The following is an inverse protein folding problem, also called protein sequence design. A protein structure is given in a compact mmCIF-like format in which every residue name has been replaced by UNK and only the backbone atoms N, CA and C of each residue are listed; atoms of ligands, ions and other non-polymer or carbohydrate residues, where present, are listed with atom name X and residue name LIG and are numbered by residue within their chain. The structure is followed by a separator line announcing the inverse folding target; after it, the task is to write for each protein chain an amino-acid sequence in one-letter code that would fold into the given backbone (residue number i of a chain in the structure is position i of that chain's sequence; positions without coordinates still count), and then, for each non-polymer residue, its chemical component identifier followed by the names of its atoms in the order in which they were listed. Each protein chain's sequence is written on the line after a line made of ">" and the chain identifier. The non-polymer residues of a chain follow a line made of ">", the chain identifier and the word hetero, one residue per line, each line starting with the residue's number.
data_IF_960499441258
#
_entry.id   IF_960499441258
#
_cell.length_a   1.000
_cell.length_b   1.000
_cell.length_c   1.000
_cell.angle_alpha   90.00
_cell.angle_beta   90.00
_cell.angle_gamma   90.00
#
_symmetry.space_group_name_H-M   'P 1'
#
loop_
_entity.id
_entity.type
_entity.pdbx_description
1 polymer ?
#
# COMPACT_ATOMS: atom_id res chain seq x y z
N UNK A 1 -2.35 27.63 4.85
CA UNK A 1 -1.57 28.28 6.45
C UNK A 1 -2.84 27.79 7.54
N UNK A 2 -3.53 26.68 8.25
CA UNK A 2 -3.97 26.88 9.61
C UNK A 2 -3.32 27.70 10.28
N UNK A 3 -4.40 28.34 11.16
CA UNK A 3 -4.06 29.20 12.27
C UNK A 3 -5.10 29.47 13.72
N UNK A 4 -4.31 28.88 14.75
CA UNK A 4 -5.24 28.92 15.87
C UNK A 4 -5.16 30.77 16.07
N UNK A 5 -6.80 30.79 16.99
CA UNK A 5 -7.69 32.07 17.81
C UNK A 5 -7.64 32.12 19.05
N UNK A 6 -6.52 32.93 19.69
CA UNK A 6 -6.83 32.73 20.96
C UNK A 6 -7.44 34.28 21.81
N UNK A 7 -8.68 34.23 22.32
CA UNK A 7 -9.44 35.81 22.97
C UNK A 7 -8.57 36.22 23.98
N UNK A 8 -8.38 37.50 23.96
CA UNK A 8 -7.91 38.33 25.17
C UNK A 8 -8.65 39.29 25.85
N UNK A 9 -8.88 38.77 27.14
CA UNK A 9 -10.22 39.59 27.52
C UNK A 9 -9.82 40.65 28.58
N UNK A 10 -8.44 41.45 28.31
CA UNK A 10 -7.79 42.84 28.97
C UNK A 10 -6.42 43.19 27.79
N UNK A 11 -7.17 44.16 27.11
CA UNK A 11 -6.34 44.86 26.55
C UNK A 11 -4.59 45.52 27.08
N UNK A 12 -5.09 45.81 28.56
CA UNK A 12 -4.66 46.61 29.09
C UNK A 12 -3.06 45.97 29.48
N UNK A 13 -3.30 44.90 29.43
CA UNK A 13 -2.22 44.35 30.10
C UNK A 13 -1.65 43.41 28.60
N UNK A 14 -1.37 43.70 27.85
CA UNK A 14 -0.83 42.68 26.89
C UNK A 14 0.71 43.49 26.66
N UNK A 15 1.27 42.02 27.52
CA UNK A 15 2.74 42.41 27.03
C UNK A 15 3.41 41.05 26.06
N UNK A 16 5.03 41.73 25.82
CA UNK A 16 5.38 40.55 24.40
C UNK A 16 5.58 39.08 25.67
N UNK A 17 6.09 39.54 26.80
CA UNK A 17 5.97 38.29 28.00
C UNK A 17 4.51 37.36 28.34
N UNK A 18 3.69 38.34 28.26
CA UNK A 18 2.37 37.44 28.22
C UNK A 18 2.26 36.46 27.35
N UNK A 19 2.35 37.60 25.65
CA UNK A 19 2.02 36.44 24.56
C UNK A 19 3.01 35.34 24.60
N UNK A 20 3.76 35.55 24.93
CA UNK A 20 5.26 34.22 24.85
C UNK A 20 4.52 33.36 25.84
N UNK A 21 4.11 33.58 26.82
CA UNK A 21 4.01 32.48 28.04
C UNK A 21 2.30 31.75 27.54
N UNK A 22 1.45 33.04 27.16
CA UNK A 22 0.31 32.27 26.58
C UNK A 22 0.25 31.64 25.23
N UNK A 23 1.52 31.73 24.57
CA UNK A 23 1.76 30.98 22.93
C UNK A 23 2.31 29.57 23.01
N UNK A 24 2.98 29.22 24.42
CA UNK A 24 3.82 27.74 24.37
C UNK A 24 2.59 26.58 24.79
N UNK A 25 2.53 26.01 23.20
CA UNK A 25 3.67 25.66 22.40
C UNK A 25 3.64 26.20 20.93
N UNK A 26 2.90 26.80 20.78
CA UNK A 26 2.52 27.58 19.20
C UNK A 26 3.46 28.74 19.45
N UNK A 27 4.43 29.29 18.12
CA UNK A 27 4.40 30.85 18.01
C UNK A 27 3.57 31.92 17.53
N UNK A 28 3.51 32.50 18.32
CA UNK A 28 2.40 33.98 18.02
C UNK A 28 2.86 34.54 16.52
N UNK A 29 2.27 34.54 15.99
CA UNK A 29 2.21 34.88 14.41
C UNK A 29 1.69 36.63 14.54
N UNK A 30 0.94 37.30 15.03
CA UNK A 30 0.40 38.71 15.68
C UNK A 30 -0.85 38.48 16.21
N UNK A 31 -1.62 40.00 16.03
CA UNK A 31 -2.57 39.79 16.88
C UNK A 31 -4.34 40.42 15.77
N UNK A 32 -5.08 39.68 15.99
CA UNK A 32 -6.43 40.35 15.42
C UNK A 32 -7.30 40.67 16.31
N UNK A 33 -8.46 41.63 15.65
CA UNK A 33 -9.48 42.02 16.27
C UNK A 33 -10.83 41.32 15.67
N UNK A 34 -11.69 40.91 16.17
CA UNK A 34 -13.46 40.66 15.66
C UNK A 34 -13.95 42.10 15.59
N UNK A 35 -14.45 42.22 14.38
CA UNK A 35 -14.91 43.35 13.93
C UNK A 35 -16.54 43.68 14.60
N UNK A 36 -17.07 42.62 15.14
CA UNK A 36 -18.51 42.64 16.06
C UNK A 36 -18.24 42.81 17.15
N UNK A 37 -17.66 41.45 17.68
CA UNK A 37 -17.24 41.73 19.59
C UNK A 37 -16.37 42.83 19.95
N UNK A 38 -15.58 43.17 19.38
CA UNK A 38 -14.16 43.73 19.47
C UNK A 38 -12.83 43.68 20.28
N UNK A 39 -13.25 41.91 20.57
CA UNK A 39 -12.11 40.97 20.88
C UNK A 39 -10.62 40.97 20.40
N UNK A 40 -9.97 41.69 21.20
CA UNK A 40 -8.94 40.96 20.43
C UNK A 40 -8.27 39.42 20.46
N UNK A 41 -7.24 38.94 19.44
CA UNK A 41 -7.38 37.72 19.41
C UNK A 41 -5.91 37.44 19.29
N UNK A 42 -5.16 36.26 19.73
CA UNK A 42 -3.74 36.29 19.37
C UNK A 42 -3.76 34.87 17.93
N UNK A 43 -2.88 35.35 17.12
CA UNK A 43 -2.65 34.38 15.63
C UNK A 43 -1.74 33.57 16.01
N UNK A 44 -2.20 32.19 16.67
CA UNK A 44 -0.84 31.30 16.87
C UNK A 44 -0.83 30.07 15.70
N UNK A 45 0.04 30.16 15.17
CA UNK A 45 1.05 29.05 14.87
C UNK A 45 1.44 27.66 15.19
N UNK A 46 0.85 26.51 14.86
CA UNK A 46 1.23 25.33 15.42
C UNK A 46 2.27 25.33 15.11
N UNK A 47 3.70 24.83 16.17
CA UNK A 47 5.33 24.42 15.91
C UNK A 47 5.15 23.17 17.10
N UNK A 48 5.77 21.76 16.44
CA UNK A 48 6.10 20.94 17.15
C UNK A 48 7.08 21.17 18.47
N UNK A 49 7.14 20.94 19.25
CA UNK A 49 8.15 21.45 20.93
C UNK A 49 9.32 20.36 20.32
N UNK A 50 9.41 19.34 20.10
CA UNK A 50 10.28 18.20 19.43
C UNK A 50 11.25 18.57 18.00
N UNK A 51 10.68 19.17 17.50
CA UNK A 51 11.21 20.14 15.79
C UNK A 51 11.60 21.25 16.03
N UNK A 52 11.27 22.22 16.84
CA UNK A 52 10.85 23.64 17.15
C UNK A 52 10.12 24.57 15.74
N UNK A 53 9.52 23.46 14.41
CA UNK A 53 9.16 24.02 13.26
C UNK A 53 7.66 23.21 13.24
N UNK A 54 7.08 23.32 12.03
CA UNK A 54 5.89 22.47 11.54
C UNK A 54 6.53 21.56 11.10
N UNK A 55 5.74 20.31 11.48
CA UNK A 55 6.21 18.82 10.84
C UNK A 55 5.28 17.81 10.75
N UNK A 56 5.62 16.82 10.14
CA UNK A 56 4.22 15.61 9.96
C UNK A 56 3.64 15.22 11.24
N UNK A 57 3.47 15.34 12.19
CA UNK A 57 2.79 15.44 13.55
C UNK A 57 1.94 16.52 13.64
N UNK A 58 2.68 17.56 13.21
CA UNK A 58 1.22 18.87 13.24
C UNK A 58 0.61 19.21 12.29
N UNK A 59 0.75 18.16 11.17
CA UNK A 59 0.42 18.08 10.18
C UNK A 59 -1.46 17.24 10.07
N UNK A 60 -0.61 15.87 10.50
CA UNK A 60 -1.79 15.00 11.03
C UNK A 60 -2.92 15.00 12.41
N UNK A 61 -2.19 16.13 13.24
CA UNK A 61 -2.69 16.47 14.62
C UNK A 61 -4.05 17.30 14.06
N UNK A 62 -3.75 18.27 12.69
CA UNK A 62 -4.72 19.24 11.78
C UNK A 62 -6.56 18.15 11.37
N UNK A 63 -6.12 17.41 10.91
CA UNK A 63 -6.73 16.31 10.58
C UNK A 63 -7.57 15.13 12.04
N UNK A 64 -7.04 15.15 12.97
CA UNK A 64 -7.66 14.19 13.38
C UNK A 64 -9.27 13.87 13.80
N UNK A 65 -9.63 14.97 13.65
CA UNK A 65 -11.24 15.09 13.61
C UNK A 65 -11.86 13.99 12.46
N UNK A 66 -11.03 13.76 11.50
CA UNK A 66 -11.61 13.53 10.32
C UNK A 66 -11.34 11.73 9.92
N UNK A 67 -10.06 11.34 11.20
CA UNK A 67 -9.87 9.91 11.61
C UNK A 67 -10.31 9.02 12.49
N UNK A 68 -11.36 8.83 12.27
CA UNK A 68 -12.27 8.56 13.13
C UNK A 68 -13.01 6.84 12.64
N UNK A 69 -12.34 5.69 13.26
CA UNK A 69 -13.04 4.53 12.99
C UNK A 69 -14.72 4.61 13.56
N UNK A 70 -15.05 4.89 14.90
CA UNK A 70 -15.91 4.79 15.68
C UNK A 70 -15.37 4.13 16.87
N UNK A 71 -14.04 3.70 17.16
CA UNK A 71 -13.54 2.97 18.09
C UNK A 71 -12.65 3.81 18.52
N UNK A 72 -12.91 4.59 19.93
CA UNK A 72 -11.52 5.56 20.58
C UNK A 72 -10.13 4.34 20.64
N UNK A 73 -10.15 3.34 20.66
CA UNK A 73 -8.70 2.54 21.04
C UNK A 73 -8.25 2.38 20.13
N UNK A 74 -8.53 2.69 18.77
CA UNK A 74 -8.18 2.65 17.02
C UNK A 74 -8.04 3.53 17.02
N UNK A 75 -8.80 4.52 17.50
CA UNK A 75 -8.00 6.12 16.88
C UNK A 75 -7.32 6.86 17.54
N UNK A 76 -7.19 6.52 19.01
CA UNK A 76 -6.04 7.08 19.73
C UNK A 76 -4.91 6.50 19.40
N UNK A 77 -4.64 4.78 18.65
CA UNK A 77 -3.54 4.12 18.21
C UNK A 77 -3.20 4.99 17.03
N UNK A 78 -3.78 5.25 15.86
CA UNK A 78 -3.76 5.54 14.96
C UNK A 78 -3.36 7.25 15.66
N UNK A 79 -3.51 8.25 16.18
CA UNK A 79 -3.07 9.42 16.25
C UNK A 79 -1.84 9.26 17.19
N UNK A 80 -1.70 7.77 17.59
CA UNK A 80 -0.34 8.08 18.70
C UNK A 80 1.07 7.25 17.31
N UNK A 81 0.66 6.46 16.58
CA UNK A 81 1.41 6.25 15.56
C UNK A 81 1.84 7.72 14.63
N UNK A 82 0.58 8.69 14.38
CA UNK A 82 0.63 10.03 13.60
C UNK A 82 1.50 10.90 14.34
N UNK A 83 1.33 11.43 15.78
CA UNK A 83 1.93 12.17 16.77
C UNK A 83 3.81 11.68 16.92
N UNK A 84 4.09 10.97 16.48
CA UNK A 84 5.25 10.39 16.48
C UNK A 84 6.33 10.24 15.25
N UNK A 85 5.63 10.92 14.39
CA UNK A 85 5.81 10.92 13.12
C UNK A 85 6.21 12.40 12.13
N UNK A 86 7.44 12.65 12.75
CA UNK A 86 8.43 13.87 12.90
C UNK A 86 9.27 14.20 11.91
N UNK A 87 9.39 13.08 10.25
CA UNK A 87 10.51 13.08 9.62
C UNK A 87 9.61 13.47 8.10
N UNK A 88 10.17 14.09 7.48
CA UNK A 88 10.27 14.50 6.21
C UNK A 88 9.37 13.38 5.29
N UNK A 89 9.41 12.22 5.15
CA UNK A 89 8.96 11.08 4.32
C UNK A 89 8.18 10.58 5.30
N UNK A 90 6.79 9.97 5.55
CA UNK A 90 6.20 9.29 6.66
C UNK A 90 6.39 8.18 6.54
N UNK A 91 6.66 7.14 7.27
CA UNK A 91 7.25 5.91 7.67
C UNK A 91 6.52 4.66 8.23
N UNK A 92 6.07 5.67 9.35
CA UNK A 92 4.86 4.62 10.04
C UNK A 92 3.52 5.09 10.92
N UNK A 93 3.54 6.47 10.11
CA UNK A 93 2.15 6.64 10.43
C UNK A 93 0.87 6.33 10.01
N UNK A 94 0.20 6.02 10.77
CA UNK A 94 -0.85 5.01 10.17
C UNK A 94 -2.58 6.08 9.95
N UNK A 95 -3.28 5.78 9.02
CA UNK A 95 -4.44 6.41 8.67
C UNK A 95 -5.82 5.61 8.96
N UNK A 96 -6.88 5.93 9.10
CA UNK A 96 -8.04 5.34 9.16
C UNK A 96 -8.40 5.33 7.01
N UNK A 97 -9.18 4.36 7.29
CA UNK A 97 -9.10 4.07 5.52
C UNK A 97 -11.06 3.69 5.68
N UNK A 98 -11.49 4.25 5.04
CA UNK A 98 -12.84 3.95 5.36
C UNK A 98 -12.78 2.81 3.80
N UNK A 99 -13.56 1.53 4.37
CA UNK A 99 -13.78 0.78 3.54
C UNK A 99 -14.23 0.47 2.30
N UNK A 100 -15.64 1.53 1.87
CA UNK A 100 -16.02 2.26 0.81
C UNK A 100 -14.90 2.55 -0.27
N UNK A 101 -13.74 2.69 -0.05
CA UNK A 101 -12.18 3.11 -0.77
C UNK A 101 -11.93 1.88 -1.62
N UNK A 102 -12.10 0.91 -0.79
CA UNK A 102 -11.36 -0.61 -0.90
C UNK A 102 -11.80 -1.73 -1.88
N UNK A 103 -11.94 -1.80 -3.09
CA UNK A 103 -12.57 -2.72 -4.00
C UNK A 103 -12.65 -3.97 -3.12
N UNK A 104 -12.33 -4.90 -2.63
CA UNK A 104 -12.05 -5.65 -1.77
C UNK A 104 -12.15 -7.18 -2.61
N UNK A 105 -11.90 -8.16 -2.67
CA UNK A 105 -12.16 -9.61 -3.40
C UNK A 105 -11.17 -10.43 -2.30
N UNK A 106 -11.40 -11.35 -2.00
CA UNK A 106 -10.96 -12.23 -1.77
C UNK A 106 -9.52 -13.15 -2.42
N UNK A 107 -8.10 -13.07 -2.33
CA UNK A 107 -7.08 -13.75 -2.72
C UNK A 107 -6.89 -14.75 -2.62
N UNK A 108 -6.90 -15.51 -0.73
CA UNK A 108 -6.16 -16.51 -0.08
C UNK A 108 -7.27 -17.29 1.04
N UNK A 109 -7.97 -18.01 1.11
CA UNK A 109 -8.54 -18.77 2.22
C UNK A 109 -7.68 -19.33 3.15
N UNK A 110 -6.90 -19.16 3.53
CA UNK A 110 -6.40 -19.94 4.53
C UNK A 110 -6.96 -19.98 6.20
N UNK A 111 -7.69 -20.68 6.47
CA UNK A 111 -8.04 -20.80 7.61
C UNK A 111 -8.20 -19.89 9.00
N UNK A 112 -6.41 -19.71 8.71
CA UNK A 112 -5.97 -18.97 9.57
C UNK A 112 -5.52 -17.58 9.57
N UNK A 113 -5.46 -17.54 8.18
CA UNK A 113 -4.66 -15.80 7.94
C UNK A 113 -5.03 -15.31 6.79
N UNK A 114 -6.28 -15.77 7.00
CA UNK A 114 -7.12 -14.40 5.64
C UNK A 114 -6.31 -13.83 4.82
N UNK A 115 -6.01 -13.36 3.50
CA UNK A 115 -5.49 -12.11 3.01
C UNK A 115 -5.93 -11.89 1.61
N UNK A 116 -6.77 -10.54 2.40
CA UNK A 116 -7.32 -10.11 1.12
C UNK A 116 -6.33 -9.26 0.08
N UNK A 117 -6.73 -9.16 -1.04
CA UNK A 117 -6.32 -8.37 -1.76
C UNK A 117 -7.37 -7.57 -2.98
N UNK A 118 -6.92 -5.71 -2.61
CA UNK A 118 -7.93 -5.17 -2.88
C UNK A 118 -7.11 -4.19 -4.14
N UNK A 119 -8.10 -3.46 -5.03
CA UNK A 119 -7.63 -2.12 -5.29
C UNK A 119 -7.99 -1.08 -4.65
N UNK A 120 -7.02 -0.33 -4.21
CA UNK A 120 -6.62 1.15 -3.59
C UNK A 120 -6.61 2.56 -4.40
N UNK A 121 -7.54 3.16 -4.59
CA UNK A 121 -6.95 3.99 -5.85
C UNK A 121 -6.19 4.78 -5.05
N UNK A 122 -6.19 5.66 -3.59
CA UNK A 122 -5.38 6.73 -2.82
C UNK A 122 -3.96 6.54 -2.87
N UNK A 123 -4.02 5.29 -2.42
CA UNK A 123 -2.50 4.84 -1.59
C UNK A 123 -1.62 5.44 -0.78
N UNK A 124 -0.95 4.90 -0.43
CA UNK A 124 -0.20 5.32 1.08
C UNK A 124 0.62 6.58 1.30
N UNK A 125 -0.27 7.60 2.53
CA UNK A 125 0.63 8.56 2.58
C UNK A 125 2.31 8.49 2.78
N UNK A 126 2.56 9.57 1.91
CA UNK A 126 3.89 9.64 1.73
C UNK A 126 4.60 11.28 2.33
N UNK A 127 4.16 12.36 1.84
CA UNK A 127 4.65 13.72 3.03
C UNK A 127 3.70 14.39 2.61
N UNK A 128 3.85 15.54 3.63
CA UNK A 128 2.68 17.01 3.36
C UNK A 128 3.40 17.69 2.30
N UNK A 129 2.31 17.87 0.72
CA UNK A 129 2.96 18.65 0.18
C UNK A 129 2.45 20.38 0.96
N UNK A 130 3.70 21.28 1.31
CA UNK A 130 2.92 22.98 1.53
C UNK A 130 2.80 23.63 0.08
N UNK A 131 2.73 22.83 -0.97
CA UNK A 131 1.81 24.38 -2.17
C UNK A 131 0.73 23.50 -2.30
N UNK A 132 0.27 22.61 -2.17
CA UNK A 132 -1.80 21.78 -2.54
C UNK A 132 -1.77 21.92 -1.16
N UNK A 133 -1.18 21.82 0.20
CA UNK A 133 -1.43 21.66 1.56
C UNK A 133 -2.67 20.32 1.84
N UNK A 134 -1.88 19.71 0.99
CA UNK A 134 -2.86 18.06 1.74
C UNK A 134 -1.38 17.28 1.28
N UNK A 135 -1.80 15.78 1.86
CA UNK A 135 -0.52 14.42 1.91
C UNK A 135 -0.56 14.03 0.48
N UNK A 136 0.74 13.89 -0.13
CA UNK A 136 0.89 13.04 -1.24
C UNK A 136 0.75 11.70 -0.78
N UNK A 137 0.71 10.88 -2.20
CA UNK A 137 0.21 9.40 -1.73
C UNK A 137 1.31 8.84 -2.66
N UNK A 138 1.76 7.52 -2.42
CA UNK A 138 2.40 6.55 -3.03
C UNK A 138 1.63 5.38 -3.27
N UNK A 139 1.65 4.70 -4.75
CA UNK A 139 0.60 3.45 -5.01
C UNK A 139 -0.45 4.09 -5.19
N UNK A 140 -1.04 4.71 -5.53
CA UNK A 140 -2.60 4.87 -5.99
C UNK A 140 -2.60 3.67 -6.69
N UNK A 141 -3.73 3.37 -7.15
CA UNK A 141 -4.56 2.56 -7.94
C UNK A 141 -3.82 1.14 -8.13
N UNK A 142 -2.88 0.60 -6.58
CA UNK A 142 -2.33 -0.64 -6.31
C UNK A 142 -3.04 -1.72 -5.61
N UNK A 143 -2.80 -2.96 -5.53
CA UNK A 143 -2.70 -3.71 -5.11
C UNK A 143 -2.71 -3.87 -3.19
N UNK A 144 -3.42 -3.84 -2.64
CA UNK A 144 -3.04 -4.03 -0.83
C UNK A 144 -3.81 -5.29 -0.20
N UNK A 145 -3.05 -5.48 1.00
CA UNK A 145 -2.77 -6.87 1.74
C UNK A 145 -3.82 -6.29 2.59
N UNK A 146 -5.08 -6.69 2.78
CA UNK A 146 -5.83 -6.67 4.30
C UNK A 146 -5.03 -7.93 4.93
N UNK A 147 -4.87 -7.86 6.41
CA UNK A 147 -4.60 -8.91 7.65
C UNK A 147 -5.85 -8.31 8.59
N UNK A 148 -6.56 -9.61 8.57
CA UNK A 148 -7.76 -9.32 9.89
C UNK A 148 -6.82 -9.00 11.23
N UNK A 149 -7.68 -8.13 12.13
CA UNK A 149 -7.16 -8.03 13.69
C UNK A 149 -8.20 -9.04 14.22
N UNK A 150 -7.68 -10.04 14.44
CA UNK A 150 -8.56 -11.76 14.96
C UNK A 150 -8.91 -11.35 16.84
N UNK A 151 -10.03 -11.33 17.08
CA UNK A 151 -10.36 -11.07 18.40
C UNK A 151 -10.47 -9.67 18.75
N UNK A 152 -11.56 -9.00 19.17
CA UNK A 152 -11.83 -8.17 20.18
C UNK A 152 -11.18 -7.50 21.51
N UNK A 153 -11.22 -8.64 22.28
CA UNK A 153 -10.78 -9.20 23.29
C UNK A 153 -9.30 -9.24 23.79
N UNK A 154 -8.40 -9.17 23.01
CA UNK A 154 -7.11 -9.37 22.52
C UNK A 154 -6.45 -8.34 21.94
N UNK A 155 -7.30 -7.51 20.93
CA UNK A 155 -6.32 -6.52 20.24
C UNK A 155 -5.48 -5.26 21.09
N UNK A 156 -4.97 -5.99 22.08
CA UNK A 156 -3.08 -4.94 22.20
C UNK A 156 -2.75 -4.57 21.02
N UNK A 157 -2.52 -2.92 21.41
CA UNK A 157 -1.92 -2.46 20.48
C UNK A 157 -0.67 -2.46 20.80
N UNK A 158 0.23 -3.43 21.27
CA UNK A 158 1.45 -4.53 20.70
C UNK A 158 1.08 -4.86 19.88
N UNK A 159 0.06 -5.81 19.50
CA UNK A 159 -0.44 -6.91 18.58
C UNK A 159 0.33 -6.13 17.35
N UNK A 160 -0.86 -4.71 16.85
CA UNK A 160 -0.93 -4.07 15.82
C UNK A 160 -0.06 -3.41 15.44
N UNK A 161 1.09 -3.02 16.55
CA UNK A 161 2.51 -2.73 16.49
C UNK A 161 3.20 -3.44 15.95
N UNK A 162 3.46 -4.89 16.33
CA UNK A 162 4.08 -6.02 16.05
C UNK A 162 3.88 -6.47 14.28
N UNK A 163 2.39 -6.05 13.94
CA UNK A 163 2.52 -5.93 12.72
C UNK A 163 2.47 -4.81 11.53
N UNK A 164 1.98 -3.83 12.08
CA UNK A 164 1.93 -2.40 11.41
C UNK A 164 3.24 -1.77 10.92
N UNK A 165 4.05 -1.79 12.27
CA UNK A 165 5.49 -0.87 11.78
C UNK A 165 6.43 -2.06 11.26
N UNK A 166 7.07 -3.53 11.49
CA UNK A 166 7.74 -3.76 10.82
C UNK A 166 7.26 -4.00 9.50
N UNK A 167 6.05 -4.08 8.87
CA UNK A 167 5.80 -4.53 7.82
C UNK A 167 5.24 -3.24 7.01
N UNK A 168 5.56 -2.13 7.07
CA UNK A 168 5.22 -0.57 6.79
C UNK A 168 3.71 -0.56 6.47
N UNK A 169 2.48 -0.80 7.85
CA UNK A 169 1.36 -0.71 7.34
C UNK A 169 1.14 0.95 7.06
N UNK A 170 0.21 1.15 6.11
CA UNK A 170 -0.17 2.50 5.36
C UNK A 170 -1.41 2.78 6.40
N UNK A 171 -2.58 1.64 7.10
CA UNK A 171 -3.79 2.28 7.60
C UNK A 171 -4.30 1.09 8.20
N UNK A 172 -5.69 1.35 8.81
CA UNK A 172 -6.95 0.54 9.49
C UNK A 172 -7.93 0.83 8.93
N UNK A 173 -8.68 -0.40 8.40
CA UNK A 173 -9.73 -0.17 7.68
C UNK A 173 -10.95 -0.88 8.69
N UNK A 174 -12.27 -0.78 8.60
CA UNK A 174 -13.29 -1.55 9.03
C UNK A 174 -14.15 -2.54 8.09
N UNK A 175 -14.10 -3.85 8.29
CA UNK A 175 -15.05 -4.73 7.53
C UNK A 175 -17.20 -4.14 7.50
N UNK A 176 -17.73 -3.58 7.09
CA UNK A 176 -18.85 -2.92 7.55
C UNK A 176 -20.11 -4.37 7.95
N UNK A 177 -20.11 -5.64 6.58
CA UNK A 177 -20.40 -6.64 7.24
C UNK A 177 -19.85 -7.32 8.41
N UNK A 178 -18.74 -8.09 8.42
CA UNK A 178 -17.86 -8.81 9.56
C UNK A 178 -18.16 -7.76 10.77
N UNK A 179 -17.83 -6.61 10.83
CA UNK A 179 -17.22 -5.36 11.74
C UNK A 179 -15.63 -5.88 12.31
N UNK A 180 -15.24 -6.87 11.58
CA UNK A 180 -13.59 -6.71 12.07
C UNK A 180 -13.01 -5.51 11.52
N UNK A 181 -11.68 -5.30 12.16
CA UNK A 181 -10.66 -4.20 11.95
C UNK A 181 -9.96 -5.50 11.26
N UNK A 182 -9.04 -4.32 9.95
CA UNK A 182 -8.16 -5.01 9.24
C UNK A 182 -7.17 -3.83 9.22
N UNK A 183 -5.52 -4.72 9.13
CA UNK A 183 -4.24 -3.46 9.18
C UNK A 183 -4.59 -3.64 6.96
N UNK A 184 -4.12 -2.45 6.61
CA UNK A 184 -3.81 -2.25 4.73
C UNK A 184 -2.40 -2.36 5.27
N UNK A 185 -1.99 -2.87 4.36
CA UNK A 185 0.01 -3.07 4.06
C UNK A 185 -0.02 -2.50 2.58
N UNK A 186 1.25 -2.09 2.06
CA UNK A 186 1.37 -1.85 0.93
C UNK A 186 2.08 -3.31 0.36
N UNK A 187 1.59 -4.07 -0.79
CA UNK A 187 2.13 -4.63 -1.22
C UNK A 187 3.88 -4.73 -2.09
N UNK A 188 4.47 -5.03 -0.55
CA UNK A 188 5.95 -4.87 -0.70
C UNK A 188 6.67 -6.48 -0.65
N UNK A 189 7.46 -6.39 -1.79
CA UNK A 189 8.72 -7.65 -1.85
C UNK A 189 9.11 -7.62 -0.04
N UNK A 190 9.24 -8.62 0.47
CA UNK A 190 10.01 -8.47 1.81
C UNK A 190 11.76 -8.46 1.42
N UNK A 191 12.12 -9.39 0.05
CA UNK A 191 13.13 -9.41 0.02
C UNK A 191 13.72 -7.98 -0.70
N UNK A 192 13.23 -7.45 -1.54
CA UNK A 192 13.42 -6.12 -2.16
C UNK A 192 13.33 -5.33 -1.44
N UNK A 193 12.53 -4.85 -0.22
CA UNK A 193 11.90 -3.97 0.48
C UNK A 193 11.53 -2.71 -0.40
N UNK A 194 10.86 -3.47 -1.42
CA UNK A 194 10.15 -2.59 -2.87
C UNK A 194 9.47 -3.48 -3.95
N UNK A 195 8.33 -2.48 -4.77
CA UNK A 195 7.18 -3.58 -5.66
C UNK A 195 8.39 -3.89 -6.39
N UNK A 196 8.07 -5.61 -6.39
CA UNK A 196 9.02 -6.05 -7.93
C UNK A 196 8.17 -6.81 -8.49
N UNK A 197 8.58 -7.54 -9.56
CA UNK A 197 7.88 -8.78 -10.54
C UNK A 197 7.16 -9.60 -10.03
N UNK A 198 8.40 -10.25 -8.59
CA UNK A 198 7.42 -11.36 -7.46
C UNK A 198 5.98 -10.75 -6.69
N UNK A 199 5.76 -9.48 -7.04
CA UNK A 199 4.50 -9.19 -6.45
C UNK A 199 3.68 -8.52 -7.56
N UNK A 200 4.32 -8.68 -8.93
CA UNK A 200 3.43 -7.85 -10.14
C UNK A 200 2.81 -9.31 -10.47
N UNK A 201 3.73 -10.54 -10.76
CA UNK A 201 2.89 -12.09 -10.67
C UNK A 201 1.96 -12.56 -9.73
N UNK A 202 2.27 -12.40 -8.35
CA UNK A 202 0.81 -12.62 -7.10
C UNK A 202 -0.17 -11.95 -7.61
N UNK A 203 -0.36 -10.31 -8.34
CA UNK A 203 -1.22 -9.81 -8.63
C UNK A 203 -2.39 -10.93 -9.64
N UNK A 204 -1.70 -11.68 -10.36
CA UNK A 204 -2.27 -12.38 -11.71
C UNK A 204 -2.31 -13.61 -12.09
N UNK A 205 -2.08 -14.31 -10.29
CA UNK A 205 -2.34 -15.49 -10.08
C UNK A 205 -3.24 -16.49 -10.46
N UNK A 206 -4.35 -15.87 -10.46
CA UNK A 206 -5.93 -16.40 -10.77
C UNK A 206 -6.23 -16.46 -12.40
N UNK A 207 -5.37 -15.74 -13.36
CA UNK A 207 -5.16 -15.39 -14.74
C UNK A 207 -4.09 -16.80 -14.74
N UNK A 208 -3.67 -17.49 -14.34
CA UNK A 208 -2.65 -18.38 -14.63
C UNK A 208 -2.99 -19.74 -14.13
N UNK A 209 -4.36 -20.15 -14.80
CA UNK A 209 -4.73 -21.47 -14.49
C UNK A 209 -4.92 -22.29 -15.58
N UNK A 210 -4.08 -23.35 -15.43
CA UNK A 210 -4.44 -24.70 -16.25
C UNK A 210 -5.35 -25.35 -15.95
N UNK A 211 -6.38 -25.61 -14.88
CA UNK A 211 -7.20 -26.26 -14.43
C UNK A 211 -6.35 -27.52 -13.50
N UNK A 212 -5.11 -27.59 -12.84
CA UNK A 212 -4.13 -28.52 -12.78
C UNK A 212 -3.81 -27.55 -11.28
N UNK A 213 -3.81 -27.83 -10.45
CA UNK A 213 -3.12 -26.87 -9.13
C UNK A 213 -1.66 -27.39 -8.91
N UNK A 214 -1.11 -28.22 -9.40
CA UNK A 214 0.34 -29.32 -9.68
C UNK A 214 1.30 -28.35 -10.42
N UNK A 215 0.54 -27.82 -11.63
CA UNK A 215 1.11 -27.11 -12.48
C UNK A 215 0.98 -25.30 -12.54
N UNK A 216 -0.16 -25.29 -11.71
CA UNK A 216 -0.39 -23.87 -11.36
C UNK A 216 0.24 -23.45 -10.08
N UNK A 217 0.54 -24.47 -9.20
CA UNK A 217 2.09 -23.55 -8.35
C UNK A 217 3.27 -24.02 -8.55
N UNK A 218 3.21 -24.84 -9.56
CA UNK A 218 4.71 -24.78 -9.94
C UNK A 218 4.81 -23.48 -11.15
N UNK A 219 4.24 -22.77 -11.60
CA UNK A 219 4.35 -21.76 -12.46
C UNK A 219 4.30 -20.48 -11.38
N UNK A 220 3.29 -20.81 -10.28
CA UNK A 220 3.56 -20.04 -9.16
C UNK A 220 4.51 -19.83 -8.75
N UNK A 221 5.37 -20.80 -8.19
CA UNK A 221 6.94 -21.21 -7.50
C UNK A 221 7.92 -20.32 -8.43
N UNK A 222 7.89 -20.31 -10.02
CA UNK A 222 9.12 -19.93 -10.59
C UNK A 222 8.78 -17.92 -10.58
N UNK A 223 7.22 -17.45 -10.76
CA UNK A 223 7.03 -16.51 -10.43
C UNK A 223 7.34 -15.45 -9.19
N UNK A 224 7.09 -16.23 -8.00
CA UNK A 224 7.60 -15.96 -6.69
C UNK A 224 9.24 -15.56 -6.52
N UNK A 225 9.89 -16.44 -7.55
CA UNK A 225 11.04 -16.39 -7.13
C UNK A 225 11.94 -15.03 -8.28
N UNK A 226 11.05 -14.89 -9.50
CA UNK A 226 11.65 -13.71 -10.23
C UNK A 226 11.29 -12.12 -9.37
N UNK A 227 12.95 -11.37 -9.02
CA UNK A 227 12.74 -10.13 -8.59
C UNK A 227 13.23 -9.61 -9.26
N UNK A 228 13.80 -9.65 -10.73
CA UNK A 228 14.88 -8.88 -11.82
C UNK A 228 13.34 -7.79 -12.38
N UNK A 229 14.09 -6.91 -12.95
CA UNK A 229 13.61 -6.03 -13.02
C UNK A 229 12.85 -6.55 -14.90
N UNK A 230 13.81 -6.72 -15.48
CA UNK A 230 13.78 -7.73 -17.05
C UNK A 230 13.16 -9.67 -16.16
N UNK A 231 12.11 -9.59 -16.45
CA UNK A 231 11.81 -11.47 -16.55
C UNK A 231 13.11 -11.90 -16.92
N UNK A 232 13.20 -13.26 -16.41
CA UNK A 232 14.37 -14.36 -16.78
C UNK A 232 13.79 -15.48 -16.79
N UNK A 233 13.02 -15.81 -15.72
CA UNK A 233 12.70 -17.40 -14.93
C UNK A 233 11.26 -17.66 -14.77
N UNK A 234 10.42 -16.50 -14.92
CA UNK A 234 9.25 -16.70 -14.09
C UNK A 234 8.89 -17.30 -15.57
N UNK A 235 8.14 -18.57 -15.28
CA UNK A 235 6.66 -19.36 -16.16
C UNK A 235 5.31 -18.43 -16.42
N UNK A 236 4.80 -18.16 -17.70
CA UNK A 236 3.40 -18.58 -17.63
C UNK A 236 2.61 -19.48 -17.92
N UNK A 237 1.22 -19.34 -18.01
CA UNK A 237 0.12 -19.93 -18.54
C UNK A 237 0.38 -19.58 -19.70
N UNK A 238 0.03 -20.36 -21.03
CA UNK A 238 -0.37 -20.01 -22.42
C UNK A 238 -1.13 -20.94 -22.70
N UNK A 239 -2.23 -20.17 -23.08
CA UNK A 239 -3.67 -20.71 -23.59
C UNK A 239 -3.73 -21.19 -25.15
N UNK A 240 -4.03 -22.25 -25.29
CA UNK A 240 -3.64 -23.09 -26.41
C UNK A 240 -3.98 -22.51 -27.62
N UNK A 241 -5.11 -21.63 -27.13
CA UNK A 241 -5.98 -20.39 -28.70
C UNK A 241 -4.82 -19.20 -29.31
N UNK A 242 -3.50 -19.03 -28.32
CA UNK A 242 -2.97 -18.27 -28.14
C UNK A 242 -1.50 -18.95 -29.07
N UNK A 243 -1.65 -19.65 -29.93
CA UNK A 243 -1.14 -21.03 -30.63
C UNK A 243 -0.93 -21.27 -31.94
N UNK A 244 -0.80 -21.12 -32.88
CA UNK A 244 -1.40 -21.26 -34.07
C UNK A 244 -0.44 -21.80 -35.49
N UNK A 245 -0.99 -22.20 -36.09
CA UNK A 245 0.18 -23.29 -37.56
C UNK A 245 0.85 -23.92 -36.78
N UNK A 246 0.37 -25.26 -35.88
CA UNK A 246 0.95 -26.34 -35.34
C UNK A 246 1.22 -27.25 -36.25
N UNK A 247 2.44 -27.79 -35.81
CA UNK A 247 2.73 -29.29 -36.79
C UNK A 247 3.62 -29.61 -36.19
N UNK A 248 4.20 -31.12 -36.34
CA UNK A 248 4.83 -32.17 -35.87
C UNK A 248 6.10 -32.36 -36.89
N UNK A 249 7.19 -31.86 -35.85
CA UNK A 249 8.97 -32.21 -36.38
C UNK A 249 9.06 -33.41 -36.46
N UNK A 250 8.96 -34.53 -37.51
CA UNK A 250 9.35 -35.81 -37.21
C UNK A 250 10.30 -36.18 -36.68
N UNK A 251 11.19 -34.84 -37.34
CA UNK A 251 12.80 -35.62 -37.01
C UNK A 251 13.04 -35.35 -35.88
N UNK A 252 12.88 -34.34 -34.53
CA UNK A 252 13.27 -34.36 -33.26
C UNK A 252 11.91 -34.94 -32.63
N UNK A 253 10.69 -35.55 -33.44
CA UNK A 253 9.77 -35.89 -31.98
C UNK A 253 9.24 -35.03 -31.81
N UNK A 254 8.71 -33.81 -31.58
CA UNK A 254 8.30 -32.43 -30.91
C UNK A 254 7.51 -31.64 -32.21
N UNK A 255 6.52 -30.58 -31.63
CA UNK A 255 5.30 -29.51 -32.10
C UNK A 255 6.31 -28.56 -32.04
N UNK A 256 5.96 -27.49 -33.39
CA UNK A 256 6.43 -26.24 -33.91
C UNK A 256 5.22 -25.67 -33.54
N UNK A 257 5.31 -24.53 -33.09
CA UNK A 257 4.33 -23.62 -33.69
C UNK A 257 4.17 -22.01 -33.54
N UNK A 258 3.66 -21.12 -34.07
CA UNK A 258 3.70 -19.73 -33.66
C UNK A 258 2.77 -19.36 -32.74
N UNK A 259 3.21 -18.16 -31.51
CA UNK A 259 3.18 -17.80 -30.94
C UNK A 259 2.48 -16.45 -30.43
N UNK A 260 1.30 -15.83 -30.47
CA UNK A 260 0.53 -14.43 -30.84
C UNK A 260 1.28 -13.46 -29.89
N UNK A 261 1.43 -13.70 -28.49
CA UNK A 261 1.58 -13.07 -27.45
C UNK A 261 3.43 -12.31 -27.43
N UNK A 262 4.12 -13.85 -27.32
CA UNK A 262 5.59 -13.50 -27.08
C UNK A 262 5.60 -13.50 -25.62
N UNK A 263 7.11 -13.67 -24.90
CA UNK A 263 7.52 -14.01 -23.92
C UNK A 263 7.14 -12.40 -22.88
N UNK A 264 6.83 -12.83 -21.77
CA UNK A 264 6.68 -11.60 -20.60
C UNK A 264 8.04 -11.10 -21.00
N UNK A 265 8.52 -9.84 -20.78
CA UNK A 265 9.71 -9.07 -20.71
C UNK A 265 10.11 -7.98 -19.42
N UNK A 266 9.02 -7.66 -19.27
CA UNK A 266 9.50 -5.95 -17.84
C UNK A 266 7.67 -5.87 -17.74
N UNK A 267 7.68 -5.50 -16.30
CA UNK A 267 6.63 -4.41 -15.76
C UNK A 267 6.54 -3.30 -16.36
N UNK A 268 5.05 -3.06 -16.51
CA UNK A 268 4.55 -1.23 -17.21
C UNK A 268 3.94 -0.74 -16.00
N UNK A 269 4.83 0.13 -15.54
CA UNK A 269 4.12 0.64 -14.59
C UNK A 269 2.56 2.04 -14.74
N UNK A 270 3.10 2.50 -16.36
CA UNK A 270 1.92 3.55 -16.82
C UNK A 270 1.18 2.64 -16.99
N UNK A 271 0.82 2.01 -17.85
CA UNK A 271 -0.06 0.90 -18.01
C UNK A 271 -0.53 -0.19 -17.08
N UNK A 272 -0.01 -0.36 -16.25
CA UNK A 272 0.01 -1.70 -15.04
C UNK A 272 -0.53 -2.93 -15.32
N UNK A 273 0.55 -3.29 -16.71
CA UNK A 273 0.33 -4.66 -17.58
C UNK A 273 1.44 -5.08 -17.94
N UNK A 274 2.10 -6.42 -17.95
CA UNK A 274 3.16 -6.77 -18.80
C UNK A 274 3.90 -5.96 -20.32
N UNK A 275 5.04 -5.78 -20.18
CA UNK A 275 5.49 -5.50 -22.28
C UNK A 275 5.74 -6.78 -22.12
N UNK A 276 5.46 -7.46 -23.58
CA UNK A 276 6.00 -8.83 -23.84
C UNK A 276 7.08 -8.15 -25.35
N UNK A 277 7.67 -9.28 -25.29
CA UNK A 277 8.80 -9.06 -26.42
C UNK A 277 8.19 -10.44 -27.13
N UNK A 278 9.35 -10.09 -28.31
CA UNK A 278 8.84 -11.35 -29.76
C UNK A 278 7.87 -11.75 -29.96
N UNK A 279 6.43 -10.97 -30.19
CA UNK A 279 5.31 -11.33 -30.23
C UNK A 279 5.27 -11.92 -31.77
N UNK A 280 4.44 -12.79 -32.31
CA UNK A 280 4.12 -14.02 -32.99
C UNK A 280 5.85 -14.83 -33.37
N UNK A 281 6.58 -15.06 -32.40
CA UNK A 281 7.33 -16.09 -32.13
C UNK A 281 7.30 -17.14 -32.70
N UNK A 282 8.47 -18.04 -33.21
CA UNK A 282 8.14 -19.42 -33.83
C UNK A 282 8.75 -19.90 -32.39
N UNK A 283 7.95 -20.73 -31.70
CA UNK A 283 8.35 -21.91 -30.69
C UNK A 283 8.14 -23.61 -30.98
N UNK A 284 8.74 -24.06 -29.84
CA UNK A 284 8.77 -25.80 -30.21
C UNK A 284 8.53 -26.20 -28.74
N UNK A 285 7.25 -27.11 -28.48
CA UNK A 285 6.68 -27.48 -27.63
C UNK A 285 6.79 -28.86 -27.03
N UNK A 286 7.18 -29.33 -26.63
CA UNK A 286 7.50 -31.15 -26.23
C UNK A 286 6.76 -31.41 -25.36
N UNK A 287 6.07 -32.84 -25.51
CA UNK A 287 4.83 -33.60 -24.64
C UNK A 287 5.78 -34.18 -23.29
N UNK A 288 4.86 -33.59 -22.00
CA UNK A 288 5.49 -33.95 -20.84
C UNK A 288 4.13 -34.94 -20.61
N UNK A 289 4.20 -36.43 -19.89
CA UNK A 289 3.75 -37.59 -19.72
C UNK A 289 3.11 -37.51 -18.68
N UNK A 290 3.24 -36.87 -17.82
CA UNK A 290 3.36 -36.43 -16.51
C UNK A 290 3.94 -35.26 -16.04
N UNK A 291 2.84 -34.41 -15.06
CA UNK A 291 3.38 -33.43 -14.16
C UNK A 291 5.19 -33.60 -13.46
N UNK A 292 4.95 -35.20 -13.15
CA UNK A 292 6.82 -35.27 -12.82
C UNK A 292 7.60 -35.34 -13.80
N UNK A 293 7.41 -35.31 -14.99
CA UNK A 293 8.50 -35.05 -15.65
C UNK A 293 8.77 -33.49 -16.06
N UNK A 294 8.00 -32.45 -15.16
CA UNK A 294 8.23 -31.16 -15.48
C UNK A 294 9.59 -30.74 -14.96
N UNK A 295 9.47 -31.32 -13.82
CA UNK A 295 10.60 -30.50 -12.75
C UNK A 295 11.87 -31.13 -13.21
N UNK A 296 12.00 -32.58 -13.68
CA UNK A 296 12.83 -33.22 -14.70
C UNK A 296 13.64 -32.97 -15.31
N UNK A 297 12.72 -32.28 -16.42
CA UNK A 297 13.50 -31.40 -17.57
C UNK A 297 13.43 -30.16 -17.23
N UNK A 298 13.32 -29.39 -16.59
CA UNK A 298 13.64 -27.81 -16.32
C UNK A 298 14.78 -27.45 -15.08
N UNK A 299 15.29 -28.78 -14.33
CA UNK A 299 16.34 -28.97 -13.57
C UNK A 299 17.32 -29.45 -14.27
N UNK A 300 17.43 -29.56 -16.09
CA UNK A 300 18.29 -29.62 -16.82
C UNK A 300 19.10 -28.46 -17.62
N UNK A 301 18.13 -27.29 -17.21
CA UNK A 301 18.42 -26.36 -17.56
C UNK A 301 19.18 -25.22 -16.93
#
# INVERSE_FOLDING_TARGET
>A
MVVNLKILNNPVSITLEFINKIAIPYKACGITQDPETKNYMVVLNDICEKCNEVCNSIHFQRNFKNWTSGNNDIDKFIQDTQLSEHTFRVRNALEWIPYDRLDTYIAEDDEIDRVYRTNWTDGCICYWNNKNQNWERTDQNRFVTLKILNNPANTTLEFINKIAIPYKACGITQDPETKNYMVVFNDMCKKCNEVCNSIHFQRNFKNWTSDNNDIDKFIQDTQLSEHTYQVKNALEWIFYNKLYDIYVDEINKMYRANWIDGCINKWDNENQNWKRADQNMFITLKILNNPADITAELNKV
#
